data_IF_170041361217
#
_entry.id   IF_170041361217
#
_cell.length_a   1.000
_cell.length_b   1.000
_cell.length_c   1.000
_cell.angle_alpha   90.00
_cell.angle_beta   90.00
_cell.angle_gamma   90.00
#
_symmetry.space_group_name_H-M   'P 1'
#
loop_
_entity.id
_entity.type
_entity.pdbx_description
1 polymer ?
#
# COMPACT_ATOMS: atom_id res chain seq x y z
N UNK A 1 -10.09 10.60 1.23
CA UNK A 1 -9.44 10.93 -0.04
C UNK A 1 -10.39 11.63 -0.36
N UNK A 2 -10.79 12.45 -1.33
CA UNK A 2 -11.83 13.56 -1.95
C UNK A 2 -11.46 12.67 -3.40
N UNK A 3 -12.94 12.36 -3.55
CA UNK A 3 -12.83 11.68 -5.16
C UNK A 3 -12.21 12.21 -6.38
N UNK A 4 -11.87 13.05 -6.26
CA UNK A 4 -11.23 13.72 -7.42
C UNK A 4 -9.49 13.41 -6.87
N UNK A 5 -9.49 13.25 -6.08
CA UNK A 5 -7.69 12.36 -6.22
C UNK A 5 -7.59 11.32 -6.27
N UNK A 6 -8.45 10.79 -6.23
CA UNK A 6 -8.52 9.13 -6.77
C UNK A 6 -8.40 8.95 -8.21
N UNK A 7 -8.91 9.85 -8.95
CA UNK A 7 -8.70 10.01 -10.62
C UNK A 7 -7.12 10.35 -10.75
N UNK A 8 -6.33 11.03 -10.37
CA UNK A 8 -5.03 11.07 -10.38
C UNK A 8 -4.19 10.05 -10.16
N UNK A 9 -4.54 9.42 -9.35
CA UNK A 9 -3.89 7.75 -9.41
C UNK A 9 -4.30 6.71 -10.19
N UNK A 10 -5.35 6.85 -10.75
CA UNK A 10 -6.06 5.84 -11.57
C UNK A 10 -4.89 5.35 -12.48
N UNK A 11 -4.88 6.00 -13.38
CA UNK A 11 -3.58 5.62 -14.54
C UNK A 11 -2.03 5.37 -13.71
N UNK A 12 -1.82 6.03 -12.78
CA UNK A 12 -0.29 5.19 -12.40
C UNK A 12 -0.51 4.07 -12.01
N UNK A 13 -1.70 4.01 -11.28
CA UNK A 13 -1.81 2.27 -10.55
C UNK A 13 -2.56 1.35 -11.28
N UNK A 14 -2.87 1.58 -12.15
CA UNK A 14 -2.98 0.79 -13.37
C UNK A 14 -2.21 0.07 -14.15
N UNK A 15 -0.70 1.37 -14.55
CA UNK A 15 0.11 1.00 -15.17
C UNK A 15 1.05 -0.27 -14.52
N UNK A 16 1.21 -0.41 -12.96
CA UNK A 16 1.79 -1.07 -11.81
C UNK A 16 0.86 -2.32 -11.45
N UNK A 17 -0.51 -2.49 -11.25
CA UNK A 17 -0.99 -3.54 -11.88
C UNK A 17 -0.71 -4.18 -13.32
N UNK A 18 -0.79 -3.40 -14.40
CA UNK A 18 -0.77 -4.62 -15.48
C UNK A 18 0.37 -5.10 -15.20
N UNK A 19 1.97 -3.95 -14.83
CA UNK A 19 3.08 -4.47 -15.11
C UNK A 19 3.27 -6.35 -13.74
N UNK A 20 2.67 -6.05 -12.69
CA UNK A 20 2.73 -7.25 -11.69
C UNK A 20 1.36 -8.54 -12.53
N UNK A 21 0.45 -7.73 -13.42
CA UNK A 21 -0.05 -9.43 -14.38
C UNK A 21 0.82 -10.11 -15.05
N UNK A 22 1.96 -8.86 -15.47
CA UNK A 22 2.90 -9.39 -16.75
C UNK A 22 4.43 -10.35 -15.47
N UNK A 23 4.45 -9.56 -14.81
CA UNK A 23 5.45 -10.41 -13.50
C UNK A 23 5.10 -11.91 -12.97
N UNK A 24 3.46 -11.97 -13.24
CA UNK A 24 2.88 -13.61 -12.71
C UNK A 24 3.01 -13.99 -13.73
N UNK A 25 2.44 -13.80 -15.04
CA UNK A 25 3.09 -14.61 -16.61
C UNK A 25 4.72 -14.69 -16.46
N UNK A 26 5.45 -13.92 -15.79
CA UNK A 26 6.96 -14.05 -16.35
C UNK A 26 7.36 -15.07 -15.03
N UNK A 27 6.75 -15.67 -13.93
CA UNK A 27 7.03 -16.39 -12.55
C UNK A 27 6.30 -17.91 -12.43
N UNK A 28 5.14 -17.64 -13.33
CA UNK A 28 4.49 -18.84 -13.47
C UNK A 28 5.14 -19.96 -14.19
N UNK A 29 4.76 -21.25 -13.34
CA UNK A 29 5.32 -22.73 -14.29
C UNK A 29 4.35 -22.92 -15.08
N UNK A 30 5.43 -23.00 -16.65
CA UNK A 30 4.23 -23.17 -17.77
C UNK A 30 3.62 -24.04 -17.74
N UNK A 31 3.55 -25.62 -16.87
CA UNK A 31 2.92 -26.30 -17.11
C UNK A 31 1.67 -26.56 -15.98
N UNK A 32 2.12 -26.38 -14.78
CA UNK A 32 0.83 -26.04 -13.69
C UNK A 32 0.34 -25.14 -13.53
N UNK A 33 0.64 -23.59 -14.49
CA UNK A 33 0.56 -22.54 -13.79
C UNK A 33 0.35 -21.52 -12.91
N UNK A 34 1.12 -22.46 -11.85
CA UNK A 34 1.15 -22.30 -10.72
C UNK A 34 2.13 -21.08 -10.41
N UNK A 35 2.00 -19.99 -9.24
CA UNK A 35 2.84 -18.81 -8.79
C UNK A 35 3.86 -19.79 -7.82
N UNK A 36 5.12 -19.34 -7.54
CA UNK A 36 5.94 -19.38 -6.35
C UNK A 36 5.52 -20.21 -4.88
N UNK A 37 6.15 -20.69 -4.02
CA UNK A 37 5.40 -20.65 -2.71
C UNK A 37 5.82 -19.59 -2.31
N UNK A 38 6.74 -18.81 -2.43
CA UNK A 38 6.86 -17.30 -1.77
C UNK A 38 5.80 -16.50 -2.55
N UNK A 39 4.95 -16.33 -3.19
CA UNK A 39 4.34 -15.33 -4.28
C UNK A 39 3.87 -13.73 -3.12
N UNK A 40 4.15 -14.07 -1.81
CA UNK A 40 3.42 -13.01 -1.04
C UNK A 40 4.47 -11.95 -1.20
N UNK A 41 5.45 -12.61 -1.09
CA UNK A 41 6.65 -11.10 -1.92
C UNK A 41 6.26 -10.38 -2.48
N UNK A 42 6.17 -11.04 -3.83
CA UNK A 42 5.70 -10.16 -5.41
C UNK A 42 4.63 -9.26 -4.87
N UNK A 43 3.52 -10.08 -4.10
CA UNK A 43 2.54 -9.28 -3.85
C UNK A 43 2.94 -7.92 -2.85
N UNK A 44 3.83 -8.17 -1.89
CA UNK A 44 4.48 -6.85 -1.01
C UNK A 44 4.99 -5.85 -2.52
N UNK A 45 5.95 -6.33 -2.91
CA UNK A 45 6.17 -5.15 -3.95
C UNK A 45 5.15 -4.65 -4.80
N UNK A 46 4.19 -5.40 -5.48
CA UNK A 46 2.87 -5.15 -5.80
C UNK A 46 2.31 -3.93 -4.88
N UNK A 47 2.09 -3.72 -3.47
CA UNK A 47 1.84 -3.16 -2.78
C UNK A 47 2.54 -1.82 -2.34
N UNK A 48 3.97 -2.26 -2.55
CA UNK A 48 4.93 -0.89 -2.27
C UNK A 48 5.22 -0.27 -3.57
N UNK A 49 4.83 -0.59 -4.78
CA UNK A 49 5.44 0.30 -6.31
C UNK A 49 3.73 0.85 -5.89
N UNK A 50 2.47 0.54 -5.31
CA UNK A 50 1.56 1.18 -5.62
C UNK A 50 0.97 2.20 -4.64
N UNK A 51 1.57 2.12 -3.46
CA UNK A 51 1.98 3.09 -2.58
C UNK A 51 2.81 4.04 -2.50
N UNK A 52 3.74 4.06 -2.87
CA UNK A 52 4.66 4.83 -3.43
C UNK A 52 4.32 5.78 -4.73
N UNK A 53 3.71 5.68 -5.49
CA UNK A 53 3.02 6.26 -6.68
C UNK A 53 1.97 7.33 -5.48
N UNK A 54 1.54 6.51 -4.65
CA UNK A 54 0.39 7.43 -3.88
C UNK A 54 1.10 8.78 -3.33
N UNK A 55 1.76 7.98 -2.15
CA UNK A 55 2.76 8.99 -1.21
C UNK A 55 3.71 9.76 -1.57
N UNK A 56 4.35 9.58 -2.35
CA UNK A 56 6.13 10.45 -3.51
C UNK A 56 5.82 10.38 -5.04
N UNK A 57 4.80 9.93 -5.36
CA UNK A 57 4.62 10.18 -6.73
C UNK A 57 5.94 9.36 -7.35
N UNK A 58 5.90 8.31 -6.88
CA UNK A 58 6.87 7.54 -7.46
C UNK A 58 7.04 6.01 -7.17
N UNK A 59 7.28 5.85 -8.85
CA UNK A 59 7.19 4.07 -8.56
C UNK A 59 8.68 3.69 -8.87
N UNK A 60 8.96 2.71 -7.73
CA UNK A 60 10.08 1.78 -7.19
C UNK A 60 10.13 0.96 -8.19
N UNK A 61 9.61 0.34 -9.52
CA UNK A 61 9.61 -0.75 -10.36
C UNK A 61 10.21 -1.78 -9.35
N UNK A 62 9.93 -2.05 -8.43
CA UNK A 62 10.08 -3.17 -7.72
C UNK A 62 9.35 -4.62 -8.66
N UNK A 63 8.67 -4.39 -8.74
CA UNK A 63 7.64 -5.59 -9.77
C UNK A 63 8.62 -5.67 -11.73
N UNK A 64 9.56 -4.65 -11.76
CA UNK A 64 10.17 -4.83 -12.82
C UNK A 64 11.40 -5.20 -12.64
N UNK A 65 12.08 -4.54 -11.64
CA UNK A 65 13.48 -4.85 -11.37
C UNK A 65 13.72 -5.41 -10.09
N UNK A 66 14.78 -6.81 -10.66
CA UNK A 66 15.25 -7.42 -9.68
C UNK A 66 14.97 -7.27 -8.26
N UNK A 67 14.29 -7.48 -7.20
CA UNK A 67 13.87 -7.11 -5.54
C UNK A 67 14.91 -7.34 -4.76
N UNK A 68 16.57 -7.32 -5.42
CA UNK A 68 17.40 -6.89 -4.45
C UNK A 68 17.57 -5.63 -4.54
N UNK A 69 17.01 -4.26 -4.43
CA UNK A 69 16.94 -2.78 -4.35
C UNK A 69 17.42 -3.27 -2.79
N UNK A 70 18.86 -3.06 -2.21
CA UNK A 70 19.15 -3.10 -1.08
C UNK A 70 18.41 -2.14 -0.07
N UNK A 71 17.89 -1.02 -0.67
CA UNK A 71 17.30 0.19 0.16
C UNK A 71 15.71 -0.16 0.27
N UNK A 72 15.14 -1.01 -0.61
CA UNK A 72 13.44 -1.22 -0.02
C UNK A 72 13.30 -2.41 0.52
N UNK A 73 14.44 -3.38 0.56
CA UNK A 73 14.42 -4.82 1.24
C UNK A 73 14.91 -4.40 3.10
N UNK A 74 15.79 -3.24 2.86
CA UNK A 74 16.17 -2.41 4.24
C UNK A 74 14.54 -1.63 4.69
N UNK A 75 14.02 -0.99 4.05
CA UNK A 75 12.79 -0.22 4.25
C UNK A 75 11.97 -1.10 4.63
N UNK A 76 11.81 -2.32 4.41
CA UNK A 76 10.52 -3.75 4.61
C UNK A 76 11.20 -4.37 6.01
N UNK A 77 12.05 -4.42 6.08
CA UNK A 77 12.57 -4.79 7.31
C UNK A 77 12.66 -4.13 8.42
N UNK A 78 12.92 -3.03 8.18
CA UNK A 78 13.22 -1.48 9.30
C UNK A 78 11.64 -1.73 9.43
N UNK A 79 10.63 -1.46 8.76
CA UNK A 79 8.73 -1.40 8.69
C UNK A 79 8.34 -2.46 9.82
N UNK A 80 8.64 -3.62 9.82
CA UNK A 80 8.61 -5.45 10.53
C UNK A 80 9.17 -4.54 11.93
N UNK A 81 10.54 -4.20 11.92
CA UNK A 81 10.99 -3.91 13.21
C UNK A 81 10.28 -3.20 14.04
N UNK A 82 9.66 -2.18 13.34
CA UNK A 82 8.79 -0.60 13.93
C UNK A 82 7.60 -1.26 14.35
N UNK A 83 6.71 -2.12 13.87
CA UNK A 83 6.03 -2.87 13.95
C UNK A 83 5.93 -3.60 15.45
N UNK A 84 7.13 -4.82 15.39
CA UNK A 84 7.29 -5.03 17.15
C UNK A 84 7.46 -4.24 17.82
N UNK A 85 8.17 -3.21 17.74
CA UNK A 85 8.84 -2.14 18.68
C UNK A 85 7.57 -1.59 19.30
N UNK A 86 6.38 -1.31 18.62
CA UNK A 86 5.18 -0.71 19.32
C UNK A 86 4.40 -1.62 20.02
N UNK A 87 4.36 -2.81 19.95
CA UNK A 87 3.86 -3.98 21.02
C UNK A 87 5.12 -3.92 22.21
N UNK A 88 6.56 -3.87 22.05
CA UNK A 88 7.23 -4.27 23.06
C UNK A 88 7.54 -2.67 24.06
N UNK A 89 7.39 -1.45 23.39
CA UNK A 89 7.50 -0.50 23.92
C UNK A 89 6.20 0.43 24.75
N UNK A 90 4.61 0.24 23.73
CA UNK A 90 3.50 0.50 24.19
C UNK A 90 2.93 -0.58 24.54
N UNK A 91 2.89 -1.55 24.59
CA UNK A 91 1.69 -2.75 25.22
C UNK A 91 2.28 -3.25 26.09
N UNK A 92 3.62 -3.65 26.07
CA UNK A 92 4.70 -4.41 27.48
C UNK A 92 4.52 -3.29 28.46
N UNK A 93 5.02 -3.67 29.23
CA UNK A 93 5.43 -3.11 30.63
C UNK A 93 7.03 -2.72 30.52
N UNK A 94 7.16 -1.12 29.68
CA UNK A 94 8.73 -1.16 29.40
C UNK A 94 9.22 0.16 29.93
N UNK A 95 10.22 0.33 30.44
CA UNK A 95 11.25 1.27 31.28
C UNK A 95 11.53 2.29 30.26
N UNK A 96 11.84 2.14 29.31
CA UNK A 96 11.98 2.96 27.99
C UNK A 96 12.36 4.36 28.22
N UNK A 97 10.95 5.56 29.38
CA UNK A 97 10.69 6.09 29.56
C UNK A 97 11.74 6.74 30.65
N UNK A 98 12.61 5.65 31.30
CA UNK A 98 13.84 5.88 32.63
C UNK A 98 14.94 5.85 32.08
N UNK A 99 14.89 4.05 31.12
CA UNK A 99 16.22 4.14 30.28
C UNK A 99 16.05 3.54 29.22
N UNK A 100 17.37 3.46 28.80
CA UNK A 100 17.39 3.37 27.37
C UNK A 100 17.48 2.04 27.53
N UNK A 101 16.40 1.21 26.59
CA UNK A 101 16.59 0.02 26.65
C UNK A 101 16.92 -0.94 25.10
N UNK A 102 17.38 -2.00 25.10
CA UNK A 102 17.14 -2.35 24.02
C UNK A 102 16.33 -2.46 22.71
N UNK A 103 15.18 -2.30 23.02
CA UNK A 103 13.71 -2.13 21.93
C UNK A 103 13.42 -0.75 21.50
N UNK A 104 14.17 0.12 23.02
CA UNK A 104 14.05 1.89 22.36
C UNK A 104 14.97 1.85 21.20
N UNK A 105 16.33 1.43 21.58
CA UNK A 105 17.52 1.83 20.41
C UNK A 105 16.81 1.06 19.01
N UNK A 106 16.38 -0.17 19.08
CA UNK A 106 16.10 -0.97 17.52
C UNK A 106 14.70 0.52 16.93
N UNK A 107 14.11 0.70 17.70
CA UNK A 107 12.79 1.70 17.56
C UNK A 107 13.37 3.14 16.76
N UNK A 108 14.51 3.21 17.92
CA UNK A 108 14.74 4.88 17.21
C UNK A 108 15.68 4.34 15.71
N UNK A 109 16.24 3.65 15.57
CA UNK A 109 17.05 3.23 14.51
C UNK A 109 16.31 2.95 13.48
N UNK A 110 15.38 2.15 13.90
CA UNK A 110 14.42 2.16 12.69
C UNK A 110 13.38 3.07 12.04
N UNK A 111 12.95 4.32 12.88
CA UNK A 111 12.76 5.48 12.80
C UNK A 111 13.48 6.52 11.93
N UNK A 112 14.25 6.71 12.04
CA UNK A 112 16.04 7.53 11.17
C UNK A 112 16.09 6.76 10.02
N UNK A 113 16.21 5.47 9.98
CA UNK A 113 16.20 5.07 8.51
C UNK A 113 14.85 5.43 7.81
N UNK A 114 14.34 4.72 8.20
CA UNK A 114 12.45 5.41 7.20
C UNK A 114 12.30 6.78 7.39
N UNK A 115 12.64 7.77 8.04
CA UNK A 115 12.62 8.94 7.90
C UNK A 115 13.69 9.55 6.95
N UNK A 116 15.07 8.96 7.03
CA UNK A 116 16.03 9.45 5.85
C UNK A 116 15.74 8.84 4.30
N UNK A 117 15.53 7.24 4.30
CA UNK A 117 15.54 7.03 3.01
C UNK A 117 13.76 7.59 2.54
N UNK A 118 12.68 7.85 3.50
CA UNK A 118 11.44 9.22 2.63
C UNK A 118 11.83 10.21 2.25
N UNK A 119 12.59 11.00 3.05
CA UNK A 119 13.28 12.23 2.69
C UNK A 119 14.13 12.40 1.89
N UNK A 120 14.79 11.73 1.46
CA UNK A 120 15.66 10.90 0.01
C UNK A 120 14.47 11.02 -1.26
N UNK A 121 13.17 10.05 -1.48
CA UNK A 121 12.41 10.38 -1.98
C UNK A 121 11.52 11.07 -2.47
N UNK A 122 11.08 11.99 -1.09
CA UNK A 122 10.50 13.42 -1.24
C UNK A 122 11.34 14.39 -1.63
N UNK A 123 12.98 14.40 -1.02
CA UNK A 123 13.69 15.63 -2.03
C UNK A 123 13.59 15.20 -3.65
N UNK A 124 13.79 14.05 -4.50
CA UNK A 124 14.30 13.56 -5.55
C UNK A 124 12.44 14.37 -6.02
N UNK A 125 11.32 13.72 -5.36
CA UNK A 125 9.91 14.20 -5.86
C UNK A 125 9.87 15.43 -6.06
N UNK A 126 10.71 16.41 -5.35
CA UNK A 126 10.46 17.79 -5.16
C UNK A 126 11.36 18.45 -6.64
N UNK A 127 12.42 17.44 -6.77
CA UNK A 127 13.09 18.10 -7.78
C UNK A 127 12.63 18.12 -9.48
N UNK A 128 12.12 16.71 -9.29
CA UNK A 128 11.09 16.45 -10.49
C UNK A 128 9.98 17.39 -10.82
N UNK A 129 9.61 17.77 -9.36
CA UNK A 129 8.12 18.90 -9.80
C UNK A 129 8.70 20.69 -10.00
N UNK A 130 10.05 20.54 -9.58
CA UNK A 130 10.76 21.96 -9.82
C UNK A 130 10.85 21.54 -11.62
N UNK A 131 11.35 21.06 -12.08
CA UNK A 131 12.01 20.83 -13.28
C UNK A 131 10.96 20.73 -14.15
N UNK A 132 9.57 19.76 -13.99
CA UNK A 132 8.22 20.43 -14.46
C UNK A 132 7.80 21.03 -14.06
N UNK A 133 7.91 22.64 -14.47
CA UNK A 133 6.71 23.70 -13.93
C UNK A 133 5.10 23.02 -14.11
N UNK A 134 4.75 23.08 -13.27
CA UNK A 134 3.34 22.77 -13.48
C UNK A 134 2.46 23.52 -14.40
N UNK A 135 2.16 23.08 -14.95
CA UNK A 135 1.02 23.70 -16.09
C UNK A 135 0.15 24.33 -15.60
N UNK A 136 0.00 25.60 -15.51
CA UNK A 136 -1.69 26.19 -14.62
C UNK A 136 -2.54 25.26 -14.81
N UNK A 137 -3.69 24.50 -14.17
CA UNK A 137 -4.49 24.03 -14.46
C UNK A 137 -4.77 22.55 -14.51
N UNK A 138 -3.79 21.66 -14.16
CA UNK A 138 -3.54 20.22 -13.73
C UNK A 138 -3.94 20.14 -12.44
N UNK A 139 -4.22 19.16 -11.88
CA UNK A 139 -4.79 18.41 -10.65
C UNK A 139 -3.61 18.43 -9.64
N UNK A 140 -3.60 18.65 -8.73
CA UNK A 140 -1.86 18.71 -7.73
C UNK A 140 -2.21 17.07 -7.17
N UNK A 141 -1.23 16.56 -6.59
CA UNK A 141 -1.29 14.90 -6.35
C UNK A 141 -1.03 15.08 -4.75
N UNK A 142 -1.16 13.88 -3.72
CA UNK A 142 -0.97 14.80 -2.28
C UNK A 142 0.23 14.50 -2.48
N UNK A 143 1.58 14.27 -2.42
CA UNK A 143 3.09 15.05 -2.01
C UNK A 143 2.89 16.44 -2.45
N UNK A 144 2.44 16.92 -3.41
CA UNK A 144 2.45 18.16 -3.73
C UNK A 144 1.65 19.35 -2.83
N UNK A 145 0.78 18.95 -2.51
CA UNK A 145 -0.24 19.41 -1.73
C UNK A 145 0.22 19.74 -0.25
N UNK A 146 0.45 18.73 0.27
CA UNK A 146 1.21 18.51 1.34
C UNK A 146 2.41 19.31 1.69
N UNK A 147 3.01 19.56 0.50
CA UNK A 147 4.53 20.40 0.54
C UNK A 147 4.12 22.08 0.62
N UNK A 148 2.80 22.06 -0.06
CA UNK A 148 2.23 23.69 0.29
C UNK A 148 1.77 24.20 1.13
N UNK A 149 1.78 23.00 2.51
CA UNK A 149 0.66 22.86 3.73
C UNK A 149 2.66 23.43 4.50
N UNK A 150 3.59 22.26 4.34
CA UNK A 150 5.04 22.14 5.33
C UNK A 150 5.52 21.29 4.79
N UNK A 151 7.28 20.60 3.98
CA UNK A 151 7.93 20.05 3.93
C UNK A 151 8.09 19.29 5.08
N UNK A 152 8.06 19.76 6.03
CA UNK A 152 8.14 18.70 7.29
C UNK A 152 6.68 17.93 7.41
N UNK A 153 6.01 18.28 7.20
CA UNK A 153 4.58 17.53 7.17
C UNK A 153 4.37 16.72 5.92
N UNK A 154 4.51 16.90 4.76
CA UNK A 154 4.64 16.17 3.66
C UNK A 154 5.87 14.93 4.24
N UNK A 155 6.86 15.07 4.29
CA UNK A 155 7.92 13.65 4.87
C UNK A 155 7.32 13.06 5.84
N UNK A 156 6.37 13.42 6.90
CA UNK A 156 5.88 12.57 7.93
C UNK A 156 4.99 12.17 7.15
N UNK A 157 3.69 12.66 6.64
CA UNK A 157 2.77 11.77 6.32
C UNK A 157 3.34 10.96 4.75
N UNK A 158 4.30 11.35 4.14
CA UNK A 158 4.67 10.26 2.86
C UNK A 158 5.07 8.94 4.13
N UNK A 159 5.92 8.96 4.90
CA UNK A 159 6.55 8.20 5.18
C UNK A 159 5.51 7.74 6.74
N UNK A 160 4.62 8.01 6.80
CA UNK A 160 3.19 7.32 7.17
C UNK A 160 2.48 6.08 6.85
N UNK A 161 2.15 7.02 5.63
CA UNK A 161 1.50 6.17 4.14
C UNK A 161 2.51 5.04 3.74
N UNK A 162 3.70 4.89 3.38
CA UNK A 162 4.38 4.06 3.09
C UNK A 162 4.88 2.82 4.02
N UNK A 163 4.16 3.31 5.82
CA UNK A 163 4.66 2.46 6.23
C UNK A 163 3.42 1.83 6.86
N UNK A 164 2.48 2.16 6.93
CA UNK A 164 0.94 1.80 6.97
C UNK A 164 0.41 1.01 6.31
N UNK A 165 0.90 1.42 4.62
CA UNK A 165 -0.05 0.90 3.39
C UNK A 165 0.25 -0.25 3.05
N UNK A 166 1.95 -0.26 3.07
CA UNK A 166 2.47 -1.64 2.48
C UNK A 166 1.72 -3.17 3.45
N UNK A 167 2.28 -3.30 4.30
CA UNK A 167 1.72 -4.13 4.92
C UNK A 167 0.03 -4.74 5.01
N UNK A 168 -0.54 -3.62 4.83
CA UNK A 168 -1.85 -3.59 5.22
C UNK A 168 -2.46 -4.14 3.57
N UNK A 169 -1.95 -3.32 2.74
CA UNK A 169 -2.52 -4.09 1.52
C UNK A 169 -2.63 -5.17 1.03
N UNK A 170 -0.54 -5.56 1.05
CA UNK A 170 -0.45 -6.62 0.72
C UNK A 170 -1.59 -8.14 1.24
N UNK A 171 -1.18 -8.01 3.01
CA UNK A 171 -2.31 -8.47 3.59
C UNK A 171 -3.69 -8.67 2.83
N UNK A 172 -4.24 -7.27 2.72
CA UNK A 172 -5.58 -7.77 2.35
C UNK A 172 -5.85 -8.18 0.63
N UNK A 173 -5.10 -8.02 -0.65
CA UNK A 173 -4.69 -8.34 -1.41
C UNK A 173 -4.52 -10.29 -1.05
N UNK A 174 -3.92 -10.61 -0.49
CA UNK A 174 -3.32 -12.15 -0.27
C UNK A 174 -4.89 -12.52 0.78
N UNK A 175 -5.49 -12.26 1.22
CA UNK A 175 -6.62 -12.27 2.02
C UNK A 175 -8.03 -12.89 0.89
N UNK A 176 -8.13 -11.85 -0.05
CA UNK A 176 -8.91 -11.84 -0.64
C UNK A 176 -8.43 -12.83 -1.55
N UNK A 177 -7.23 -12.56 -2.84
CA UNK A 177 -7.26 -14.04 -3.45
C UNK A 177 -7.33 -15.05 -2.74
N UNK A 178 -6.78 -15.39 -1.67
CA UNK A 178 -6.99 -16.58 -0.65
C UNK A 178 -8.52 -17.05 -0.59
N UNK A 179 -9.11 -16.34 -0.47
CA UNK A 179 -11.15 -16.12 -0.07
C UNK A 179 -11.66 -16.48 -1.37
N UNK A 180 -10.94 -15.95 -2.70
CA UNK A 180 -11.93 -16.12 -4.07
C UNK A 180 -11.40 -17.57 -4.32
N UNK A 181 -9.99 -18.16 -4.60
CA UNK A 181 -9.24 -19.23 -4.73
C UNK A 181 -9.74 -20.16 -3.77
N UNK A 182 -10.27 -20.62 -2.62
CA UNK A 182 -11.02 -21.15 -1.99
C UNK A 182 -12.57 -21.50 -2.17
N UNK A 183 -13.18 -20.48 -3.14
CA UNK A 183 -14.47 -20.37 -3.22
C UNK A 183 -14.56 -20.20 -4.81
N UNK A 184 -14.71 -21.26 -5.68
CA UNK A 184 -14.70 -21.64 -6.80
C UNK A 184 -16.11 -20.96 -7.94
N UNK A 185 -17.01 -21.18 -7.21
CA UNK A 185 -18.22 -20.65 -7.70
C UNK A 185 -18.50 -19.15 -7.65
N UNK A 186 -18.26 -18.48 -6.80
CA UNK A 186 -17.69 -16.87 -5.86
C UNK A 186 -16.89 -16.64 -6.95
N UNK A 187 -15.81 -16.92 -7.12
CA UNK A 187 -14.71 -16.53 -8.66
C UNK A 187 -14.97 -16.51 -9.57
N UNK A 188 -16.19 -17.67 -10.08
CA UNK A 188 -16.50 -17.87 -11.63
C UNK A 188 -17.46 -16.10 -11.82
N UNK A 189 -18.59 -16.19 -10.60
CA UNK A 189 -19.26 -14.99 -10.71
C UNK A 189 -18.49 -13.78 -10.79
N UNK A 190 -17.54 -13.96 -9.68
CA UNK A 190 -16.33 -12.29 -9.91
C UNK A 190 -16.16 -12.17 -11.57
N UNK A 191 -15.82 -13.41 -12.08
CA UNK A 191 -14.92 -13.22 -13.56
C UNK A 191 -15.74 -13.02 -14.20
N UNK A 192 -17.53 -13.24 -14.40
CA UNK A 192 -18.27 -12.37 -15.26
C UNK A 192 -18.80 -11.45 -15.26
N UNK A 193 -18.69 -10.68 -13.86
CA UNK A 193 -19.23 -9.81 -13.49
C UNK A 193 -18.27 -8.69 -14.09
N UNK A 194 -16.81 -9.00 -14.21
CA UNK A 194 -15.27 -8.72 -14.25
C UNK A 194 -15.51 -8.17 -16.36
N UNK A 195 -16.17 -9.70 -16.85
CA UNK A 195 -15.80 -9.79 -18.42
C UNK A 195 -17.13 -8.63 -18.61
N UNK A 196 -18.42 -8.94 -18.15
CA UNK A 196 -19.15 -7.82 -18.33
C UNK A 196 -19.30 -6.71 -18.91
N UNK A 197 -18.35 -5.76 -17.65
CA UNK A 197 -17.65 -4.64 -17.77
C UNK A 197 -16.31 -4.42 -18.19
N UNK A 198 -15.61 -5.30 -18.81
CA UNK A 198 -14.37 -4.89 -19.13
C UNK A 198 -14.15 -6.43 -20.44
N UNK A 199 -14.86 -6.28 -21.78
CA UNK A 199 -14.73 -7.31 -22.30
C UNK A 199 -13.66 -7.70 -22.78
N UNK A 200 -12.88 -6.77 -23.39
CA UNK A 200 -11.25 -7.02 -23.54
C UNK A 200 -10.42 -7.08 -22.78
N UNK A 201 -9.16 -7.51 -23.45
CA UNK A 201 -8.21 -7.99 -22.11
C UNK A 201 -6.95 -6.65 -22.14
N UNK A 202 -7.10 -5.64 -22.44
CA UNK A 202 -6.59 -4.56 -22.50
C UNK A 202 -7.51 -3.24 -22.17
N UNK A 203 -8.99 -3.67 -21.91
CA UNK A 203 -9.62 -2.19 -21.46
C UNK A 203 -9.23 -1.70 -20.11
N UNK A 204 -9.12 -0.34 -20.14
CA UNK A 204 -8.30 0.14 -18.57
C UNK A 204 -9.82 0.59 -18.09
N UNK A 205 -9.38 0.35 -16.06
CA UNK A 205 -10.71 0.79 -15.27
C UNK A 205 -10.55 2.29 -16.18
N UNK A 206 -11.65 2.61 -15.50
CA UNK A 206 -12.59 4.28 -15.44
C UNK A 206 -13.12 4.20 -13.91
N UNK A 207 -13.29 5.43 -13.74
CA UNK A 207 -14.08 5.67 -12.11
C UNK A 207 -15.43 4.90 -12.76
N UNK A 208 -16.29 5.15 -14.12
CA UNK A 208 -17.25 4.94 -14.33
C UNK A 208 -17.80 3.09 -14.11
N UNK A 209 -16.37 2.52 -14.82
CA UNK A 209 -16.50 1.36 -14.88
C UNK A 209 -16.43 0.40 -13.66
N UNK A 210 -15.56 1.49 -12.64
CA UNK A 210 -15.23 0.81 -11.52
C UNK A 210 -16.96 1.14 -10.48
N UNK A 211 -17.62 1.77 -10.68
CA UNK A 211 -18.97 2.02 -10.76
C UNK A 211 -19.53 0.85 -10.68
N UNK A 212 -19.74 0.55 -12.02
CA UNK A 212 -20.32 -0.71 -12.29
C UNK A 212 -19.55 -1.91 -11.87
N UNK A 213 -19.30 -2.39 -10.84
CA UNK A 213 -18.57 -3.78 -9.74
C UNK A 213 -18.92 -3.78 -8.58
N UNK A 214 -20.18 -4.11 -8.58
CA UNK A 214 -20.90 -3.94 -7.04
C UNK A 214 -20.23 -5.78 -6.40
N UNK A 215 -20.29 -6.25 -7.13
CA UNK A 215 -19.56 -7.90 -6.82
C UNK A 215 -18.39 -7.55 -6.40
N UNK A 216 -17.48 -7.64 -7.02
CA UNK A 216 -15.71 -7.09 -6.62
C UNK A 216 -16.25 -6.48 -5.58
N UNK A 217 -16.69 -5.16 -4.77
CA UNK A 217 -16.79 -4.79 -4.03
C UNK A 217 -17.29 -5.03 -2.91
N UNK A 218 -18.01 -6.22 -3.02
CA UNK A 218 -19.04 -7.19 -1.92
C UNK A 218 -17.44 -8.19 -1.84
N UNK A 219 -16.43 -8.72 -2.69
CA UNK A 219 -15.82 -9.67 -2.50
C UNK A 219 -14.53 -9.29 -1.56
N UNK A 220 -14.25 -7.83 -1.64
CA UNK A 220 -13.39 -7.10 -1.09
C UNK A 220 -14.27 -7.20 0.46
N UNK A 221 -15.14 -6.39 0.57
CA UNK A 221 -15.54 -6.30 2.43
C UNK A 221 -15.57 -7.80 2.95
N UNK A 222 -16.24 -8.85 1.98
CA UNK A 222 -16.57 -10.02 2.74
C UNK A 222 -15.32 -10.67 3.16
N UNK A 223 -14.00 -10.56 2.14
CA UNK A 223 -12.91 -10.94 2.47
C UNK A 223 -11.80 -10.19 4.06
N UNK A 224 -11.78 -9.26 3.52
CA UNK A 224 -11.66 -7.78 4.95
C UNK A 224 -13.13 -8.38 6.01
N UNK A 225 -14.28 -8.86 6.10
CA UNK A 225 -14.96 -9.00 7.35
C UNK A 225 -14.28 -10.76 8.18
N UNK A 226 -13.72 -11.74 7.25
CA UNK A 226 -13.70 -12.84 7.67
C UNK A 226 -12.04 -12.69 8.32
N UNK A 227 -10.86 -11.63 7.09
CA UNK A 227 -9.85 -11.79 7.75
C UNK A 227 -9.75 -9.91 7.97
N UNK A 228 -9.97 -9.65 9.01
CA UNK A 228 -9.34 -8.23 9.01
C UNK A 228 -7.94 -7.78 9.76
N UNK A 229 -7.44 -6.97 8.96
CA UNK A 229 -6.06 -6.27 9.16
C UNK A 229 -5.81 -5.99 10.31
N UNK A 230 -6.90 -5.13 11.13
CA UNK A 230 -7.01 -5.02 12.65
C UNK A 230 -7.95 -5.84 13.36
N UNK A 231 -7.30 -5.98 14.68
CA UNK A 231 -8.11 -6.50 15.60
C UNK A 231 -9.10 -5.77 16.40
N UNK A 232 -9.50 -4.68 16.49
CA UNK A 232 -10.23 -3.50 17.06
C UNK A 232 -9.92 -2.29 16.21
N UNK A 233 -10.98 -1.19 16.61
CA UNK A 233 -11.23 0.21 16.58
C UNK A 233 -10.97 1.13 18.03
N UNK A 234 -9.62 1.09 18.47
CA UNK A 234 -9.79 2.15 19.62
C UNK A 234 -10.22 3.65 19.78
N UNK A 235 -11.20 3.87 20.67
CA UNK A 235 -10.99 5.68 21.01
C UNK A 235 -11.04 5.69 22.28
N UNK A 236 -10.74 6.86 22.93
CA UNK A 236 -10.36 7.59 24.02
C UNK A 236 -12.00 8.52 24.01
N UNK A 237 -13.05 8.44 24.88
CA UNK A 237 -14.05 8.78 25.43
C UNK A 237 -14.20 10.04 25.78
N UNK A 238 -14.25 11.13 25.14
CA UNK A 238 -13.90 12.41 25.84
C UNK A 238 -15.01 12.64 27.04
N UNK A 239 -16.32 11.79 26.94
CA UNK A 239 -17.21 11.75 28.10
C UNK A 239 -17.80 10.33 28.49
N UNK A 240 -18.69 10.63 29.56
CA UNK A 240 -19.65 9.43 30.07
C UNK A 240 -20.50 9.10 28.48
N UNK A 241 -20.79 7.84 27.85
CA UNK A 241 -21.19 7.31 27.13
C UNK A 241 -22.16 6.01 27.19
N UNK A 242 -23.40 5.55 26.81
CA UNK A 242 -24.00 4.42 26.89
C UNK A 242 -24.00 3.84 25.79
N UNK A 243 -23.60 2.46 25.50
CA UNK A 243 -23.72 1.41 24.85
C UNK A 243 -24.71 0.67 24.45
N UNK A 244 -26.13 0.82 24.08
CA UNK A 244 -27.16 0.31 24.20
C UNK A 244 -27.05 -0.75 22.57
#
# INVERSE_FOLDING_TARGET
MQPKNAKLYLEPLQKVNLEFIERIREIRDPHTLEVPNNFFEDINHLAFDSVGVVAVDHDFGLIRRNPDLEEVRVLCEHMSAFLKSIYDLGIKPSFYKYITTPSYRRFAKSMDLMFDITNHYVNEALVRLEENHSKDGEERSVLEKLLKINRKTAIVMAMDMLMAGVDGTSSAITAILLCIAKNPEKQQKLREELIAVLPHRNDQFTIETMKQLPYLRACIKEALRFYPLAFGNAREVGADLVLS
#
